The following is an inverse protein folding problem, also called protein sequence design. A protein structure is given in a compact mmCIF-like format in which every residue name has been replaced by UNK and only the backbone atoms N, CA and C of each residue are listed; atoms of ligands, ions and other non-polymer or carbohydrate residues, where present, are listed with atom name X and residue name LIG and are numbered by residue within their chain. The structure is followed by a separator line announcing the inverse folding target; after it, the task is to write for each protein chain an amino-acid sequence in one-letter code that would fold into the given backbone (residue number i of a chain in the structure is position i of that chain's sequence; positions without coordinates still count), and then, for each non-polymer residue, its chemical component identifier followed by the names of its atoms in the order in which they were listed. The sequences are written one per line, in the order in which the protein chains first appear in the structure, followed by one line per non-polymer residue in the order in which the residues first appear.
data_IF_066891448283
#
_entry.id   IF_066891448283
#
_cell.length_a   1.000
_cell.length_b   1.000
_cell.length_c   1.000
_cell.angle_alpha   90.00
_cell.angle_beta   90.00
_cell.angle_gamma   90.00
#
_symmetry.space_group_name_H-M   'P 1'
#
loop_
_entity.id
_entity.type
_entity.pdbx_description
1 polymer ?
#
# COMPACT_ATOMS: atom_id res chain seq x y z
N UNK A 1 2.21 2.73 2.40
CA UNK A 1 3.12 3.33 3.21
C UNK A 1 3.15 2.95 4.33
N UNK A 2 4.96 2.81 5.34
CA UNK A 2 4.32 3.09 6.99
C UNK A 2 4.74 4.62 7.05
N UNK A 3 3.90 5.42 7.69
CA UNK A 3 3.23 5.35 9.03
C UNK A 3 1.87 4.47 8.73
N UNK A 4 1.49 4.69 7.74
CA UNK A 4 -0.39 4.32 7.57
C UNK A 4 -0.52 2.62 7.33
N UNK A 5 0.41 1.50 7.36
CA UNK A 5 0.52 0.45 7.51
C UNK A 5 -0.43 0.11 8.83
N UNK A 6 -0.55 0.73 9.86
CA UNK A 6 -1.01 0.47 10.54
C UNK A 6 -2.87 0.43 10.45
N UNK A 7 -3.26 1.05 9.44
CA UNK A 7 -4.63 1.17 9.02
C UNK A 7 -4.94 -0.45 8.28
N UNK A 8 -3.87 -1.21 7.53
CA UNK A 8 -4.00 -2.18 6.85
C UNK A 8 -4.32 -3.22 8.10
N UNK A 9 -3.46 -3.52 9.21
CA UNK A 9 -3.25 -4.46 10.34
C UNK A 9 -4.36 -4.46 11.54
N UNK A 10 -5.09 -3.21 11.05
CA UNK A 10 -6.49 -3.03 12.17
C UNK A 10 -5.96 -2.55 13.16
N UNK A 11 -4.68 -1.36 13.17
CA UNK A 11 -3.73 -0.73 14.70
C UNK A 11 -4.41 0.47 14.53
N UNK A 12 -5.47 0.92 15.50
CA UNK A 12 -5.66 2.35 15.31
C UNK A 12 -5.76 2.75 16.57
N UNK A 13 -6.10 4.65 16.75
CA UNK A 13 -6.00 5.15 17.49
C UNK A 13 -4.71 5.53 18.14
N UNK A 14 -4.07 5.30 19.37
CA UNK A 14 -2.58 5.51 20.17
C UNK A 14 -2.04 5.16 19.15
N UNK A 15 -1.92 4.05 18.76
CA UNK A 15 -1.25 3.30 18.09
C UNK A 15 -0.49 3.92 16.25
N UNK A 16 -1.17 4.24 15.94
CA UNK A 16 -1.30 5.11 14.75
C UNK A 16 -0.98 6.66 15.09
N UNK A 17 -1.48 7.16 15.93
CA UNK A 17 -0.27 8.58 16.46
C UNK A 17 1.31 8.46 16.60
N UNK A 18 1.39 6.65 17.20
CA UNK A 18 2.69 6.91 18.12
C UNK A 18 3.10 6.54 16.46
N UNK A 19 2.99 5.54 15.53
CA UNK A 19 3.72 5.64 13.87
C UNK A 19 4.01 7.02 13.49
N UNK A 20 2.87 7.75 14.09
CA UNK A 20 3.51 9.34 13.21
C UNK A 20 4.47 10.25 13.81
N UNK A 21 5.15 9.49 14.71
CA UNK A 21 6.23 10.40 15.35
C UNK A 21 7.44 9.75 14.84
N UNK A 22 8.65 10.71 15.23
CA UNK A 22 10.05 10.22 14.90
C UNK A 22 10.26 9.01 15.57
N UNK A 23 9.64 8.83 16.58
CA UNK A 23 10.00 7.73 17.41
C UNK A 23 9.52 6.42 16.62
N UNK A 24 8.55 6.47 16.59
CA UNK A 24 7.37 5.63 15.99
C UNK A 24 7.93 4.97 14.88
N UNK A 25 8.46 5.95 13.98
CA UNK A 25 8.91 5.75 12.22
C UNK A 25 10.59 5.13 12.92
N UNK A 26 11.14 5.68 13.54
CA UNK A 26 12.33 4.93 13.89
C UNK A 26 12.43 3.54 14.44
N UNK A 27 11.02 3.14 15.33
CA UNK A 27 10.93 2.11 16.31
C UNK A 27 10.16 1.08 16.20
N UNK A 28 8.87 1.63 15.07
CA UNK A 28 8.23 0.84 14.53
C UNK A 28 7.95 0.51 12.99
N UNK A 29 7.93 1.95 12.17
CA UNK A 29 7.89 1.62 10.73
C UNK A 29 9.13 1.06 10.09
N UNK A 30 10.39 1.46 10.25
CA UNK A 30 11.82 1.37 10.03
C UNK A 30 11.86 -0.12 10.13
N UNK A 31 11.75 -0.77 11.20
CA UNK A 31 11.95 -2.16 11.57
C UNK A 31 11.11 -3.15 10.62
N UNK A 32 9.65 -2.43 10.96
CA UNK A 32 8.19 -2.93 9.57
C UNK A 32 8.70 -3.28 8.20
N UNK A 33 9.21 -2.03 7.74
CA UNK A 33 9.69 -2.03 6.20
C UNK A 33 10.65 -2.80 5.77
N UNK A 34 12.21 -2.90 6.81
CA UNK A 34 13.31 -3.53 6.80
C UNK A 34 12.73 -5.67 6.98
N UNK A 35 12.12 -5.64 7.59
CA UNK A 35 11.52 -6.76 8.01
C UNK A 35 11.09 -7.26 6.66
N UNK A 36 9.90 -6.63 6.17
CA UNK A 36 8.76 -6.99 4.73
C UNK A 36 10.00 -6.77 3.81
N UNK A 37 11.25 -6.23 3.17
CA UNK A 37 11.86 -6.38 2.20
C UNK A 37 12.95 -7.25 2.60
N UNK A 38 12.77 -7.75 3.91
CA UNK A 38 14.22 -9.11 4.20
C UNK A 38 13.16 -10.81 3.27
N UNK A 39 12.21 -10.37 4.20
CA UNK A 39 10.92 -11.86 3.87
C UNK A 39 10.43 -11.63 2.13
N UNK A 40 10.65 -10.45 1.75
CA UNK A 40 10.35 -10.44 0.31
C UNK A 40 11.76 -10.90 -0.55
N UNK A 41 12.97 -10.39 -0.08
CA UNK A 41 14.02 -11.01 -0.68
C UNK A 41 14.66 -12.54 -0.34
N UNK A 42 14.38 -12.85 0.44
CA UNK A 42 14.14 -14.58 0.84
C UNK A 42 13.02 -15.03 0.02
N UNK A 43 11.92 -14.86 -0.44
CA UNK A 43 11.10 -15.53 -0.79
C UNK A 43 10.44 -15.06 -2.04
N UNK A 44 11.47 -14.42 -2.75
CA UNK A 44 11.20 -13.69 -4.02
C UNK A 44 9.92 -14.44 -4.89
N UNK A 45 10.55 -16.27 -5.32
CA UNK A 45 9.77 -17.36 -5.63
C UNK A 45 8.67 -17.70 -5.67
N UNK A 46 8.42 -18.24 -4.86
CA UNK A 46 6.76 -18.38 -3.94
C UNK A 46 5.97 -17.15 -3.77
N UNK A 47 6.90 -16.08 -3.90
CA UNK A 47 5.25 -14.85 -3.44
C UNK A 47 5.37 -13.67 -5.17
N UNK A 48 5.94 -14.00 -6.02
CA UNK A 48 5.63 -13.76 -7.69
C UNK A 48 4.96 -14.73 -8.44
N UNK A 49 4.91 -16.16 -7.83
CA UNK A 49 4.41 -17.36 -9.30
C UNK A 49 3.39 -17.22 -9.59
N UNK A 50 2.32 -16.22 -8.32
CA UNK A 50 0.76 -15.89 -9.27
C UNK A 50 0.91 -14.89 -10.20
N UNK A 51 2.22 -14.09 -10.03
CA UNK A 51 1.95 -13.25 -11.26
C UNK A 51 2.80 -13.27 -12.81
N UNK A 52 1.91 -12.86 -13.48
CA UNK A 52 1.65 -13.17 -15.32
C UNK A 52 3.29 -12.57 -15.25
N UNK A 53 4.03 -12.75 -16.31
CA UNK A 53 5.10 -11.71 -17.37
C UNK A 53 4.46 -10.73 -17.78
N UNK A 54 4.95 -9.94 -18.09
CA UNK A 54 6.28 -9.73 -17.23
C UNK A 54 6.59 -8.96 -15.53
N UNK A 55 5.66 -9.15 -15.32
CA UNK A 55 5.61 -8.42 -13.96
C UNK A 55 6.14 -9.26 -12.87
N UNK A 56 5.97 -10.66 -12.97
CA UNK A 56 7.06 -11.73 -12.32
C UNK A 56 8.26 -11.57 -12.26
N UNK A 57 8.73 -11.20 -13.59
CA UNK A 57 10.17 -11.16 -13.61
C UNK A 57 10.60 -10.06 -13.21
N UNK A 58 10.01 -8.85 -13.71
CA UNK A 58 10.27 -7.28 -13.19
C UNK A 58 10.40 -7.54 -11.40
N UNK A 59 9.68 -7.69 -10.68
CA UNK A 59 9.95 -8.05 -9.34
C UNK A 59 10.70 -8.72 -8.79
N UNK A 60 11.00 -9.95 -9.31
CA UNK A 60 11.90 -10.98 -8.91
C UNK A 60 13.26 -10.05 -9.23
N UNK A 61 13.67 -9.80 -9.98
CA UNK A 61 14.35 -8.57 -10.76
C UNK A 61 15.36 -7.63 -9.52
N UNK A 62 14.35 -7.37 -8.73
CA UNK A 62 14.59 -6.18 -8.01
C UNK A 62 14.54 -6.94 -6.52
N UNK A 63 13.77 -8.00 -6.49
CA UNK A 63 14.37 -8.43 -5.58
C UNK A 63 15.09 -9.07 -5.42
N UNK A 64 16.38 -9.77 -6.08
CA UNK A 64 17.33 -10.91 -6.48
C UNK A 64 18.41 -10.03 -7.18
N UNK A 65 18.52 -8.47 -6.94
CA UNK A 65 19.75 -7.40 -7.05
C UNK A 65 21.14 -8.31 -6.60
N UNK A 66 22.15 -8.28 -7.50
CA UNK A 66 23.63 -8.91 -7.46
C UNK A 66 24.26 -8.38 -5.55
N UNK A 67 25.23 -9.81 -5.63
CA UNK A 67 25.44 -10.45 -3.95
C UNK A 67 26.69 -8.23 -3.37
N UNK A 68 27.45 -8.45 -4.45
CA UNK A 68 28.49 -7.33 -4.91
C UNK A 68 28.21 -6.21 -3.83
N UNK A 69 26.44 -5.60 -3.67
CA UNK A 69 26.03 -4.29 -3.46
C UNK A 69 25.26 -4.55 -1.89
N UNK A 70 25.59 -5.93 -0.90
CA UNK A 70 24.21 -5.70 0.09
C UNK A 70 24.59 -5.14 1.23
N UNK A 71 25.81 -4.19 2.00
CA UNK A 71 25.39 -3.55 2.98
C UNK A 71 24.95 -1.70 2.15
N UNK A 72 25.44 -1.85 0.91
CA UNK A 72 25.19 -0.52 0.23
C UNK A 72 23.47 -0.14 0.33
N UNK A 73 22.92 -1.55 -0.27
CA UNK A 73 21.57 -1.60 -0.27
C UNK A 73 20.71 -1.53 0.63
N UNK A 74 21.22 -2.17 1.95
CA UNK A 74 20.02 -1.82 2.86
C UNK A 74 20.26 -0.74 3.35
N UNK A 75 21.92 0.21 3.23
CA UNK A 75 21.86 2.04 3.77
C UNK A 75 20.84 2.20 2.70
N UNK A 76 20.95 2.08 1.49
CA UNK A 76 20.30 2.69 0.59
C UNK A 76 18.44 2.79 0.81
N UNK A 77 17.85 1.37 1.72
CA UNK A 77 17.09 0.89 1.97
C UNK A 77 16.27 2.14 3.54
N UNK A 78 17.28 1.85 4.07
CA UNK A 78 17.05 3.08 5.24
C UNK A 78 16.92 4.32 4.71
N UNK A 79 17.66 4.87 3.94
CA UNK A 79 17.18 5.97 3.71
C UNK A 79 16.14 6.25 2.95
N UNK A 80 15.63 5.70 1.93
CA UNK A 80 14.34 5.13 1.20
C UNK A 80 13.37 5.38 2.08
N UNK A 81 13.46 4.59 3.52
CA UNK A 81 12.33 4.32 4.26
C UNK A 81 12.01 5.63 4.76
N UNK A 82 13.22 6.09 5.87
CA UNK A 82 13.29 7.16 6.25
C UNK A 82 12.88 9.03 5.38
N UNK A 83 13.08 8.46 4.27
CA UNK A 83 13.12 10.00 3.21
C UNK A 83 11.31 9.88 3.22
N UNK A 84 11.03 8.48 2.60
CA UNK A 84 9.66 8.01 3.02
C UNK A 84 8.79 8.72 3.96
N UNK A 85 9.39 7.86 4.81
CA UNK A 85 8.28 8.27 5.68
C UNK A 85 8.25 9.99 6.05
N UNK A 86 9.78 11.02 5.87
CA UNK A 86 9.67 12.02 6.68
C UNK A 86 8.52 12.75 5.66
N UNK A 87 8.97 12.80 4.20
CA UNK A 87 8.18 13.19 3.07
C UNK A 87 6.81 12.87 3.32
N UNK A 88 6.28 12.01 3.74
CA UNK A 88 4.74 11.40 4.31
C UNK A 88 4.69 12.22 5.35
N UNK A 89 5.13 12.25 6.80
CA UNK A 89 4.76 13.53 8.01
C UNK A 89 4.83 15.04 7.76
N UNK A 90 5.91 15.27 6.80
CA UNK A 90 5.57 16.44 6.67
C UNK A 90 4.24 16.84 5.46
N UNK A 91 4.26 15.75 4.47
CA UNK A 91 2.77 15.98 3.87
C UNK A 91 1.42 15.85 4.39
N UNK A 92 1.28 15.30 5.44
CA UNK A 92 0.44 15.16 6.71
C UNK A 92 0.02 16.29 7.14
N UNK A 93 1.15 17.14 7.84
CA UNK A 93 0.70 18.38 8.55
C UNK A 93 -0.26 18.98 7.44
N UNK A 94 0.03 19.29 5.83
CA UNK A 94 -0.91 20.23 5.06
C UNK A 94 -2.00 19.13 4.50
N UNK A 95 -2.81 18.11 4.85
CA UNK A 95 -3.40 17.33 4.30
C UNK A 95 -4.58 16.94 5.29
N UNK A 96 -3.86 17.43 6.66
CA UNK A 96 -4.40 16.61 7.76
C UNK A 96 -4.33 18.02 8.80
N UNK A 97 -5.38 18.88 8.67
CA UNK A 97 -5.44 20.52 9.30
C UNK A 97 -5.51 19.94 10.72
N UNK A 98 -4.31 20.08 11.52
CA UNK A 98 -3.85 20.41 12.96
C UNK A 98 -4.20 21.69 13.90
N UNK A 99 -4.64 21.72 14.33
CA UNK A 99 -4.75 23.26 15.28
C UNK A 99 -3.61 24.19 15.18
N UNK A 100 -2.34 24.01 15.24
CA UNK A 100 -0.92 24.80 15.01
C UNK A 100 -0.73 25.14 13.44
N UNK A 101 -1.13 24.31 12.90
CA UNK A 101 -1.05 24.02 11.47
C UNK A 101 -1.76 25.44 10.55
N UNK A 102 -3.63 25.11 11.17
CA UNK A 102 -4.56 25.63 11.03
C UNK A 102 -4.60 27.45 11.21
N UNK A 103 -3.84 27.48 12.75
CA UNK A 103 -3.97 28.78 13.41
C UNK A 103 -3.22 29.80 12.40
N UNK A 104 -2.13 29.09 11.57
CA UNK A 104 -0.79 29.93 11.15
C UNK A 104 -1.31 29.69 8.92
N UNK A 105 -2.10 28.95 8.73
CA UNK A 105 -2.07 29.00 7.45
C UNK A 105 -4.18 28.60 7.43
N UNK A 106 -4.71 29.44 7.76
CA UNK A 106 -6.49 29.02 7.52
C UNK A 106 -7.19 28.68 7.06
N UNK A 107 -6.44 29.15 5.64
CA UNK A 107 -7.32 28.82 4.18
C UNK A 107 -7.07 26.85 3.96
N UNK A 108 -6.16 26.59 4.66
CA UNK A 108 -6.27 25.00 4.93
C UNK A 108 -7.63 23.85 5.52
N UNK A 109 -8.01 24.68 6.45
CA UNK A 109 -9.31 24.12 6.76
C UNK A 109 -10.81 24.69 5.76
N UNK A 110 -10.41 25.46 5.22
CA UNK A 110 -11.23 26.43 4.39
C UNK A 110 -12.56 25.22 3.72
N UNK A 111 -13.77 24.99 3.76
CA UNK A 111 -14.61 24.55 2.96
C UNK A 111 -14.59 24.61 1.65
N UNK A 112 -14.68 23.73 0.62
CA UNK A 112 -14.81 24.34 -0.58
C UNK A 112 -16.43 23.69 -1.08
N UNK A 113 -16.47 22.78 -0.68
CA UNK A 113 -17.73 21.91 -1.26
C UNK A 113 -18.13 20.70 -0.17
N UNK A 114 -19.47 20.39 0.30
CA UNK A 114 -19.40 19.25 0.76
C UNK A 114 -19.65 17.73 -0.21
N UNK A 115 -18.88 16.60 -0.10
CA UNK A 115 -18.77 15.89 -0.07
C UNK A 115 -18.95 14.00 0.57
N UNK A 116 -19.43 13.43 -0.06
CA UNK A 116 -20.27 12.24 0.49
C UNK A 116 -20.47 12.59 2.39
N UNK A 117 -21.33 13.49 2.43
CA UNK A 117 -22.10 13.62 3.75
C UNK A 117 -20.52 14.36 4.69
N UNK A 118 -19.30 14.87 4.46
CA UNK A 118 -18.23 15.56 4.96
C UNK A 118 -18.06 16.85 3.92
N UNK A 119 -17.47 17.93 4.84
CA UNK A 119 -16.83 19.43 4.37
C UNK A 119 -15.49 18.55 3.58
N UNK A 120 -15.60 18.91 2.12
CA UNK A 120 -13.90 18.95 1.51
C UNK A 120 -13.53 20.30 1.68
N UNK A 121 -12.08 20.54 2.38
CA UNK A 121 -11.38 21.35 2.72
C UNK A 121 -10.81 21.29 1.55
N UNK A 122 -9.78 22.69 1.68
CA UNK A 122 -8.50 22.86 0.63
C UNK A 122 -7.59 21.39 1.43
N UNK A 123 -7.24 21.48 2.17
CA UNK A 123 -6.54 20.11 3.02
C UNK A 123 -6.55 18.57 2.19
N UNK A 124 -7.86 18.82 2.48
CA UNK A 124 -8.51 17.12 1.87
C UNK A 124 -8.68 17.09 0.07
N UNK A 125 -8.81 18.29 -0.19
CA UNK A 125 -8.47 18.65 -2.03
C UNK A 125 -7.24 18.22 -2.40
N UNK A 126 -5.99 18.75 -1.66
CA UNK A 126 -4.80 18.47 -1.40
C UNK A 126 -4.52 16.93 -0.93
N UNK A 127 -4.82 16.35 -0.42
CA UNK A 127 -4.70 15.07 -0.40
C UNK A 127 -5.17 14.40 -1.45
N UNK A 128 -6.69 14.72 -1.87
CA UNK A 128 -7.04 13.74 -2.80
C UNK A 128 -6.05 14.48 -4.43
N UNK A 129 -5.51 15.30 -4.86
CA UNK A 129 -4.75 15.90 -6.18
C UNK A 129 -3.48 14.90 -6.00
N UNK A 130 -3.13 14.97 -4.30
CA UNK A 130 -1.78 14.44 -4.44
C UNK A 130 -1.49 12.73 -4.51
N UNK A 131 -2.37 12.01 -4.17
CA UNK A 131 -2.78 10.90 -4.37
C UNK A 131 -3.38 10.02 -5.85
N UNK A 132 -3.89 11.24 -6.42
CA UNK A 132 -4.23 10.91 -7.93
C UNK A 132 -2.68 11.50 -8.62
N UNK A 133 -2.18 12.18 -8.49
CA UNK A 133 -0.69 12.74 -9.01
C UNK A 133 0.84 11.71 -8.47
N UNK A 134 0.81 10.72 -7.62
CA UNK A 134 1.70 9.89 -7.11
C UNK A 134 0.95 8.52 -7.42
N UNK A 135 -0.05 8.16 -7.68
CA UNK A 135 -0.33 7.00 -8.52
C UNK A 135 0.11 7.31 -9.78
N UNK A 136 0.01 8.32 -10.77
CA UNK A 136 0.41 8.41 -11.92
C UNK A 136 1.73 8.29 -12.26
N UNK A 137 2.39 8.97 -11.28
CA UNK A 137 4.02 8.63 -11.36
C UNK A 137 4.13 7.64 -11.21
N UNK A 138 3.62 6.60 -9.96
CA UNK A 138 3.83 5.16 -9.82
C UNK A 138 3.42 4.62 -10.95
N UNK A 139 2.38 4.66 -11.57
CA UNK A 139 1.62 3.90 -12.93
C UNK A 139 2.70 4.17 -14.16
N UNK A 140 3.22 5.17 -14.38
CA UNK A 140 4.38 5.97 -15.56
C UNK A 140 5.16 5.05 -15.42
N UNK A 141 6.08 5.10 -14.41
CA UNK A 141 7.27 4.39 -13.64
C UNK A 141 7.42 3.12 -13.65
N UNK A 142 6.00 2.62 -13.57
CA UNK A 142 5.74 0.74 -13.55
C UNK A 142 5.62 0.41 -15.10
N UNK A 143 5.01 1.46 -15.75
CA UNK A 143 4.77 0.93 -17.33
C UNK A 143 5.84 0.96 -18.32
N UNK A 144 6.98 1.95 -17.67
CA UNK A 144 8.16 2.19 -18.17
C UNK A 144 9.37 1.47 -18.01
N UNK A 145 9.05 0.51 -16.40
CA UNK A 145 9.72 -0.63 -15.94
C UNK A 145 9.23 -1.58 -16.72
N UNK A 146 8.49 -2.07 -16.99
CA UNK A 146 7.52 -3.32 -17.60
C UNK A 146 8.17 -3.19 -18.95
N UNK A 147 8.09 -2.44 -19.89
CA UNK A 147 8.40 -2.10 -21.11
C UNK A 147 10.07 -1.96 -21.24
N UNK A 148 10.65 -2.27 -20.33
CA UNK A 148 12.14 -2.33 -20.17
C UNK A 148 12.60 -3.80 -20.08
N UNK A 149 11.21 -4.39 -19.36
CA UNK A 149 11.74 -6.17 -19.55
C UNK A 149 11.54 -6.97 -20.92
N UNK A 150 13.11 -7.46 -20.98
CA UNK A 150 12.76 -8.23 -22.09
C UNK A 150 11.90 -9.54 -22.40
N UNK A 151 11.31 -9.05 -24.04
CA UNK A 151 10.27 -9.91 -24.19
C UNK A 151 10.37 -11.77 -23.52
N UNK A 152 9.53 -11.69 -22.80
CA UNK A 152 9.60 -13.21 -22.28
C UNK A 152 8.29 -14.06 -22.72
N UNK A 153 8.29 -14.69 -24.08
CA UNK A 153 7.81 -15.23 -23.90
C UNK A 153 7.08 -16.69 -23.30
N UNK A 154 6.09 -16.32 -22.39
CA UNK A 154 5.81 -17.30 -21.89
C UNK A 154 3.80 -17.47 -22.24
N UNK A 155 3.95 -18.23 -22.49
CA UNK A 155 2.10 -18.92 -22.70
C UNK A 155 1.07 -18.40 -21.56
N UNK A 156 0.22 -17.83 -21.56
CA UNK A 156 -0.27 -17.66 -20.25
C UNK A 156 -1.19 -18.51 -19.50
N UNK A 157 -0.75 -18.96 -18.42
CA UNK A 157 -0.95 -20.37 -17.62
C UNK A 157 -2.83 -19.52 -16.95
N UNK A 158 -3.62 -20.26 -17.04
CA UNK A 158 -5.03 -20.15 -17.29
C UNK A 158 -5.23 -20.30 -16.11
N UNK A 159 -4.50 -21.08 -15.30
CA UNK A 159 -4.89 -21.67 -13.74
C UNK A 159 -4.13 -20.40 -12.97
N UNK A 160 -2.84 -20.14 -13.19
CA UNK A 160 -2.39 -18.69 -12.42
C UNK A 160 -3.45 -17.72 -12.35
N UNK A 161 -3.93 -17.43 -13.77
CA UNK A 161 -4.61 -16.52 -13.72
C UNK A 161 -6.32 -16.63 -12.87
N UNK A 162 -6.74 -17.81 -12.87
CA UNK A 162 -8.03 -18.21 -12.10
C UNK A 162 -7.98 -17.68 -11.22
N UNK A 163 -6.59 -18.22 -10.33
CA UNK A 163 -6.32 -18.04 -8.98
C UNK A 163 -5.25 -16.75 -8.48
N UNK A 164 -5.60 -15.77 -9.17
CA UNK A 164 -5.20 -14.88 -8.94
C UNK A 164 -6.73 -13.41 -8.72
N UNK A 165 -7.36 -13.43 -9.93
CA UNK A 165 -8.68 -13.41 -10.16
C UNK A 165 -10.24 -13.60 -8.83
N UNK A 166 -9.44 -15.41 -8.45
CA UNK A 166 -10.63 -15.89 -7.28
C UNK A 166 -10.02 -15.26 -6.42
N UNK A 167 -8.81 -14.83 -5.84
CA UNK A 167 -7.91 -13.75 -4.38
C UNK A 167 -9.10 -12.65 -4.88
N UNK A 168 -8.53 -12.01 -5.50
CA UNK A 168 -9.16 -10.70 -5.65
C UNK A 168 -10.82 -10.71 -5.65
N UNK A 169 -11.53 -11.03 -6.65
CA UNK A 169 -13.17 -11.19 -5.86
C UNK A 169 -13.20 -12.21 -4.36
N UNK A 170 -12.82 -12.75 -3.94
CA UNK A 170 -12.94 -13.05 -2.84
C UNK A 170 -12.48 -11.73 -1.98
N UNK A 171 -11.41 -11.58 -2.18
CA UNK A 171 -11.14 -10.65 -1.54
C UNK A 171 -12.37 -8.69 -1.33
N UNK A 172 -12.43 -8.62 -2.44
CA UNK A 172 -13.84 -7.47 -2.98
C UNK A 172 -14.94 -7.84 -2.17
N UNK A 173 -15.62 -9.64 -2.30
CA UNK A 173 -16.18 -9.56 -1.78
C UNK A 173 -16.45 -9.41 0.45
N UNK A 174 -15.61 -10.10 0.67
CA UNK A 174 -15.32 -10.07 1.87
C UNK A 174 -15.10 -8.84 2.11
N UNK A 175 -14.11 -7.95 1.84
CA UNK A 175 -13.73 -6.52 2.13
C UNK A 175 -15.41 -6.05 2.23
N UNK A 176 -15.80 -6.14 1.27
CA UNK A 176 -17.06 -4.86 0.71
C UNK A 176 -18.77 -5.93 1.57
N UNK A 177 -18.03 -6.55 2.08
CA UNK A 177 -19.34 -7.26 2.97
C UNK A 177 -19.11 -7.26 4.30
N UNK A 178 -17.85 -7.13 5.06
CA UNK A 178 -17.17 -6.92 6.15
C UNK A 178 -17.66 -5.52 6.33
N UNK A 179 -17.32 -4.15 5.46
CA UNK A 179 -17.17 -2.66 5.18
C UNK A 179 -18.64 -2.41 5.92
N UNK A 180 -19.46 -3.09 4.74
CA UNK A 180 -21.34 -3.04 5.16
C UNK A 180 -21.96 -3.33 6.44
N UNK A 181 -21.30 -4.73 6.50
CA UNK A 181 -22.09 -5.21 8.14
C UNK A 181 -21.38 -4.76 9.56
N UNK A 182 -19.92 -4.30 9.69
CA UNK A 182 -19.37 -3.68 10.37
C UNK A 182 -19.19 -2.09 10.90
N UNK A 183 -19.85 -1.41 9.73
CA UNK A 183 -19.50 0.27 9.29
C UNK A 183 -21.11 0.31 10.06
N UNK A 184 -21.42 1.02 11.34
CA UNK A 184 -22.48 1.77 11.29
C UNK A 184 -22.96 2.59 10.54
N UNK A 185 -24.30 3.26 10.21
CA UNK A 185 -24.95 3.90 9.35
C UNK A 185 -25.09 5.40 10.19
N UNK A 186 -25.34 5.27 11.34
CA UNK A 186 -25.51 6.23 12.58
C UNK A 186 -24.05 6.88 12.26
N UNK A 187 -23.12 6.39 11.88
CA UNK A 187 -21.31 7.16 12.15
C UNK A 187 -21.49 8.61 11.55
N UNK A 188 -20.92 9.73 11.76
CA UNK A 188 -20.55 10.56 10.68
C UNK A 188 -19.79 10.47 9.72
N UNK A 189 -20.23 11.13 8.33
CA UNK A 189 -19.73 10.58 7.14
C UNK A 189 -19.68 9.22 6.57
N UNK A 190 -20.55 8.42 6.80
CA UNK A 190 -21.21 7.38 6.68
C UNK A 190 -20.49 6.47 5.25
N UNK A 191 -20.80 7.13 4.26
CA UNK A 191 -20.53 6.43 3.09
C UNK A 191 -19.01 6.75 2.93
N UNK A 192 -18.33 7.74 3.14
CA UNK A 192 -17.04 7.88 3.52
C UNK A 192 -16.17 6.98 4.05
N UNK A 193 -16.73 6.55 5.29
CA UNK A 193 -15.86 5.24 5.97
C UNK A 193 -16.46 4.25 5.62
N UNK A 194 -17.42 4.14 5.24
CA UNK A 194 -17.81 2.67 4.58
C UNK A 194 -16.90 2.37 3.40
N UNK A 195 -16.54 3.23 2.32
CA UNK A 195 -15.86 3.53 1.10
C UNK A 195 -14.56 2.79 1.50
N UNK A 196 -13.57 4.04 2.64
CA UNK A 196 -11.98 3.56 3.23
C UNK A 196 -11.95 2.14 3.67
N UNK A 197 -13.13 2.11 4.49
CA UNK A 197 -13.38 0.44 4.91
C UNK A 197 -13.64 -0.34 4.25
N UNK A 198 -14.17 -0.87 2.71
CA UNK A 198 -14.03 -1.41 1.85
C UNK A 198 -12.69 -1.39 0.96
N UNK A 199 -11.69 -0.41 0.81
CA UNK A 199 -10.47 -0.50 0.34
C UNK A 199 -9.48 -1.02 1.10
N UNK A 200 -9.58 -0.41 2.18
CA UNK A 200 -8.81 -1.27 3.10
C UNK A 200 -8.50 -2.48 3.71
N UNK A 201 -9.96 -3.17 3.88
CA UNK A 201 -10.24 -4.30 3.93
C UNK A 201 -9.95 -5.70 3.11
N UNK A 202 -10.64 -4.66 1.56
CA UNK A 202 -10.24 -5.60 0.83
C UNK A 202 -8.71 -5.52 0.15
N UNK A 203 -7.95 -4.91 0.43
CA UNK A 203 -6.65 -4.98 0.16
C UNK A 203 -5.60 -5.69 1.32
N UNK A 204 -6.16 -5.62 2.66
CA UNK A 204 -5.86 -6.31 3.48
C UNK A 204 -6.03 -7.71 3.09
N UNK A 205 -7.54 -8.09 2.63
CA UNK A 205 -8.07 -9.33 2.34
C UNK A 205 -6.54 -9.95 1.03
N UNK A 206 -7.20 -9.32 -0.07
CA UNK A 206 -6.15 -9.55 -0.89
C UNK A 206 -4.64 -9.73 -0.80
N UNK A 207 -3.89 -8.80 0.21
CA UNK A 207 -2.59 -9.38 0.23
C UNK A 207 -2.20 -10.95 1.08
N UNK A 208 -3.39 -11.35 2.24
CA UNK A 208 -3.23 -12.45 2.69
C UNK A 208 -3.51 -13.32 2.01
N UNK A 209 -4.31 -13.69 1.60
CA UNK A 209 -5.04 -14.49 -0.07
C UNK A 209 -3.60 -14.35 -0.98
N UNK A 210 -3.81 -13.34 -1.75
CA UNK A 210 -2.67 -13.39 -2.30
C UNK A 210 -1.35 -14.54 -1.86
N UNK A 211 -0.52 -13.93 -0.88
CA UNK A 211 0.82 -14.95 -0.07
C UNK A 211 0.07 -16.43 -0.69
N UNK A 212 -0.85 -16.58 0.54
CA UNK A 212 -1.19 -17.94 0.86
C UNK A 212 -1.14 -18.89 -0.14
N UNK A 213 -2.18 -18.22 -1.14
CA UNK A 213 -2.26 -18.73 -2.57
C UNK A 213 -1.26 -19.30 -3.49
N UNK A 214 -0.11 -17.86 -3.21
CA UNK A 214 0.74 -18.20 -3.95
C UNK A 214 2.04 -19.14 -3.06
N UNK A 215 2.12 -19.37 -1.90
CA UNK A 215 2.65 -20.07 -1.62
C UNK A 215 1.99 -21.73 -1.64
N UNK A 216 1.00 -21.67 -1.22
CA UNK A 216 0.26 -23.32 -2.05
C UNK A 216 0.23 -23.74 -3.07
N UNK A 217 0.59 -22.74 -3.79
CA UNK A 217 0.69 -22.63 -5.36
C UNK A 217 2.67 -23.62 -5.50
N UNK A 218 3.17 -22.63 -5.25
CA UNK A 218 4.66 -23.08 -5.15
C UNK A 218 5.17 -24.57 -4.54
N UNK A 219 4.47 -24.76 -3.32
CA UNK A 219 4.76 -25.94 -2.59
C UNK A 219 3.96 -27.55 -3.45
N UNK A 220 3.10 -26.93 -4.36
CA UNK A 220 2.22 -28.10 -5.09
C UNK A 220 2.62 -28.31 -6.20
N UNK A 221 3.25 -27.24 -7.29
CA UNK A 221 3.33 -26.70 -8.22
C UNK A 221 4.78 -26.11 -8.81
N UNK A 222 5.45 -25.72 -7.64
CA UNK A 222 6.58 -25.25 -8.26
C UNK A 222 6.66 -24.05 -9.28
N UNK A 223 7.53 -23.74 -9.48
CA UNK A 223 7.76 -22.34 -10.68
C UNK A 223 7.30 -22.70 -12.00
N UNK A 224 7.08 -23.68 -12.20
CA UNK A 224 6.31 -24.44 -13.40
C UNK A 224 5.23 -23.93 -13.95
#
# INVERSE_FOLDING_TARGET
MAPDLSYYVGMHGAWRTFCHTLMGVLTVCLPVCLLLLDLMQRWPRPLTVLLPEPHRSLVRGELQPPPQAAVARWAVAVLSILLGAATHLLWDLFTHPVPPLTDLLPWLAQPLLTFLGRPLTVARLLQHLSTVAGALVLAVAYARAVRRQPDRPEAPNPRRARVLWACLAAALAVGALSAWALTPDTLPGYPMRRLVRTVVWSTSCFATLFVIASVAWWRRVGDA
#
